data_IF_002046314368
#
_entry.id   IF_002046314368
#
_cell.length_a   1.000
_cell.length_b   1.000
_cell.length_c   1.000
_cell.angle_alpha   90.00
_cell.angle_beta   90.00
_cell.angle_gamma   90.00
#
_symmetry.space_group_name_H-M   'P 1'
#
loop_
_entity.id
_entity.type
_entity.pdbx_description
1 polymer ?
2 non-polymer ?
3 non-polymer ?
4 water ?
#
# COMPACT_ATOMS: atom_id res chain seq x y z
N UNK A 1 -10.54 2.99 -2.38
CA UNK A 1 -10.71 4.47 -2.46
C UNK A 1 -10.02 5.14 -1.28
N UNK A 2 -9.78 6.44 -1.39
CA UNK A 2 -9.12 7.16 -0.31
C UNK A 2 -9.89 8.37 0.18
N UNK A 3 -9.76 8.68 1.48
CA UNK A 3 -10.44 9.84 2.06
C UNK A 3 -9.83 11.06 1.36
N UNK A 4 -10.57 12.16 1.29
CA UNK A 4 -10.10 13.38 0.62
C UNK A 4 -8.87 14.09 1.18
N UNK A 5 -8.57 13.88 2.46
CA UNK A 5 -7.42 14.54 3.07
C UNK A 5 -6.07 13.96 2.69
N UNK A 6 -6.07 12.84 1.98
CA UNK A 6 -4.82 12.18 1.58
C UNK A 6 -4.49 12.35 0.11
N UNK A 7 -3.20 12.46 -0.20
CA UNK A 7 -2.77 12.49 -1.59
C UNK A 7 -2.62 10.99 -1.86
N UNK A 8 -2.42 10.62 -3.12
CA UNK A 8 -2.25 9.21 -3.43
C UNK A 8 -1.04 8.64 -2.70
N UNK A 9 0.04 9.41 -2.63
CA UNK A 9 1.25 8.96 -1.95
C UNK A 9 1.01 8.76 -0.45
N UNK A 10 0.29 9.68 0.18
CA UNK A 10 0.02 9.56 1.60
C UNK A 10 -0.88 8.36 1.88
N UNK A 11 -1.79 8.08 0.96
CA UNK A 11 -2.69 6.95 1.11
C UNK A 11 -1.89 5.66 0.92
N UNK A 12 -0.96 5.66 -0.03
CA UNK A 12 -0.12 4.48 -0.26
C UNK A 12 0.67 4.19 1.01
N UNK A 13 1.21 5.24 1.63
CA UNK A 13 1.98 5.07 2.85
C UNK A 13 1.09 4.53 3.98
N UNK A 14 -0.14 5.04 4.06
CA UNK A 14 -1.07 4.61 5.09
C UNK A 14 -1.51 3.15 4.90
N UNK A 15 -1.73 2.74 3.66
CA UNK A 15 -2.17 1.38 3.40
C UNK A 15 -1.08 0.33 3.32
N UNK A 16 0.10 0.71 2.85
CA UNK A 16 1.15 -0.28 2.63
C UNK A 16 2.48 -0.14 3.34
N UNK A 17 2.69 0.94 4.09
CA UNK A 17 3.96 1.13 4.77
C UNK A 17 3.83 1.27 6.28
N UNK A 18 2.92 2.12 6.72
CA UNK A 18 2.75 2.34 8.14
C UNK A 18 1.81 1.34 8.81
N UNK A 19 2.31 0.14 9.05
CA UNK A 19 1.52 -0.89 9.71
C UNK A 19 1.60 -0.53 11.19
N UNK A 20 0.54 0.10 11.70
CA UNK A 20 0.53 0.58 13.08
C UNK A 20 0.60 -0.46 14.18
N UNK A 21 0.42 -1.72 13.81
CA UNK A 21 0.51 -2.85 14.74
C UNK A 21 0.99 -4.03 13.92
N UNK A 22 1.75 -4.93 14.54
CA UNK A 22 2.21 -6.11 13.82
C UNK A 22 1.06 -7.11 13.66
N UNK A 23 -0.07 -6.83 14.31
CA UNK A 23 -1.25 -7.68 14.23
C UNK A 23 -2.19 -7.08 13.17
N UNK A 24 -2.60 -7.88 12.20
CA UNK A 24 -3.47 -7.38 11.15
C UNK A 24 -4.81 -6.81 11.61
N UNK A 25 -5.48 -7.47 12.54
CA UNK A 25 -6.77 -6.96 13.00
C UNK A 25 -6.64 -5.52 13.47
N UNK A 26 -5.60 -5.24 14.24
CA UNK A 26 -5.39 -3.88 14.74
C UNK A 26 -4.92 -2.92 13.65
N UNK A 27 -3.96 -3.34 12.84
CA UNK A 27 -3.45 -2.48 11.77
C UNK A 27 -4.53 -2.10 10.76
N UNK A 28 -5.40 -3.05 10.45
CA UNK A 28 -6.46 -2.80 9.48
C UNK A 28 -7.52 -1.82 9.96
N UNK A 29 -7.62 -1.61 11.28
CA UNK A 29 -8.61 -0.67 11.81
C UNK A 29 -8.39 0.72 11.22
N UNK A 30 -7.13 1.08 11.00
CA UNK A 30 -6.80 2.39 10.44
C UNK A 30 -7.37 2.54 9.03
N UNK A 31 -7.04 1.59 8.17
CA UNK A 31 -7.50 1.63 6.79
C UNK A 31 -9.03 1.57 6.73
N UNK A 32 -9.61 0.66 7.50
CA UNK A 32 -11.06 0.48 7.50
C UNK A 32 -11.81 1.69 8.05
N UNK A 33 -11.29 2.30 9.11
CA UNK A 33 -11.95 3.47 9.68
C UNK A 33 -11.92 4.63 8.69
N UNK A 34 -10.88 4.70 7.86
CA UNK A 34 -10.79 5.76 6.86
C UNK A 34 -11.65 5.46 5.64
N UNK A 35 -11.72 4.19 5.24
CA UNK A 35 -12.50 3.78 4.07
C UNK A 35 -13.97 3.49 4.37
N UNK A 36 -14.32 3.43 5.65
CA UNK A 36 -15.69 3.17 6.08
C UNK A 36 -16.23 1.81 5.65
N UNK A 37 -15.37 0.80 5.73
CA UNK A 37 -15.73 -0.57 5.39
C UNK A 37 -14.51 -1.43 5.67
N UNK A 38 -14.72 -2.73 5.81
CA UNK A 38 -13.61 -3.63 6.08
C UNK A 38 -13.01 -4.16 4.78
N UNK A 39 -11.82 -3.66 4.45
CA UNK A 39 -11.13 -4.08 3.23
C UNK A 39 -10.90 -5.59 3.29
N UNK A 40 -11.27 -6.29 2.22
CA UNK A 40 -11.13 -7.74 2.19
C UNK A 40 -9.70 -8.24 2.40
N UNK A 41 -8.73 -7.58 1.79
CA UNK A 41 -7.34 -7.96 1.97
C UNK A 41 -6.43 -6.77 1.71
N UNK A 42 -5.25 -6.80 2.30
CA UNK A 42 -4.31 -5.70 2.17
C UNK A 42 -2.90 -6.14 2.53
N UNK A 43 -1.93 -5.62 1.79
CA UNK A 43 -0.53 -5.95 2.03
C UNK A 43 0.26 -4.80 2.64
N UNK A 44 1.02 -5.11 3.69
CA UNK A 44 1.90 -4.13 4.33
C UNK A 44 3.33 -4.58 4.00
N UNK A 45 4.09 -3.71 3.35
CA UNK A 45 5.48 -4.00 3.00
C UNK A 45 6.34 -3.55 4.17
N UNK A 46 7.18 -4.45 4.68
CA UNK A 46 8.04 -4.08 5.79
C UNK A 46 9.32 -3.44 5.26
N UNK A 47 9.15 -2.23 4.74
CA UNK A 47 10.25 -1.46 4.18
C UNK A 47 9.94 0.00 4.48
N UNK A 48 10.84 0.91 4.12
CA UNK A 48 10.62 2.33 4.38
C UNK A 48 10.06 3.06 3.16
N UNK A 49 9.41 4.19 3.40
CA UNK A 49 8.85 4.98 2.31
C UNK A 49 9.98 5.39 1.37
N UNK A 50 11.12 5.75 1.95
CA UNK A 50 12.29 6.16 1.17
C UNK A 50 12.75 5.04 0.25
N UNK A 51 12.72 3.80 0.74
CA UNK A 51 13.12 2.66 -0.07
C UNK A 51 12.18 2.51 -1.26
N UNK A 52 10.89 2.71 -1.04
CA UNK A 52 9.93 2.58 -2.13
C UNK A 52 10.13 3.69 -3.16
N UNK A 53 10.37 4.91 -2.68
CA UNK A 53 10.61 6.02 -3.59
C UNK A 53 11.80 5.67 -4.49
N UNK A 54 12.83 5.06 -3.91
CA UNK A 54 13.97 4.69 -4.73
C UNK A 54 13.61 3.60 -5.73
N UNK A 55 12.67 2.72 -5.39
CA UNK A 55 12.24 1.69 -6.33
C UNK A 55 11.59 2.40 -7.53
N UNK A 56 10.96 3.54 -7.28
CA UNK A 56 10.35 4.30 -8.36
C UNK A 56 11.40 4.72 -9.38
N UNK A 57 12.66 4.71 -8.96
CA UNK A 57 13.77 5.07 -9.83
C UNK A 57 14.27 3.93 -10.70
N UNK A 58 13.76 2.72 -10.46
CA UNK A 58 14.16 1.57 -11.26
C UNK A 58 13.47 1.65 -12.62
N UNK A 59 13.92 0.85 -13.59
CA UNK A 59 13.31 0.88 -14.93
C UNK A 59 11.79 0.77 -14.96
N UNK A 60 11.17 1.49 -15.88
CA UNK A 60 9.72 1.43 -16.03
C UNK A 60 9.35 0.11 -16.67
N UNK A 61 8.20 -0.43 -16.28
CA UNK A 61 7.73 -1.68 -16.84
C UNK A 61 6.21 -1.64 -16.86
N UNK A 62 5.61 -2.55 -17.62
CA UNK A 62 4.17 -2.62 -17.70
C UNK A 62 3.61 -3.12 -16.38
N UNK A 63 2.52 -2.51 -15.94
CA UNK A 63 1.88 -2.92 -14.70
C UNK A 63 1.12 -4.22 -14.90
N UNK A 64 1.45 -5.27 -14.13
CA UNK A 64 0.76 -6.55 -14.27
C UNK A 64 -0.76 -6.45 -14.22
N UNK A 65 -1.28 -5.51 -13.44
CA UNK A 65 -2.73 -5.35 -13.32
C UNK A 65 -3.35 -4.64 -14.52
N UNK A 66 -2.59 -3.76 -15.16
CA UNK A 66 -3.10 -3.03 -16.31
C UNK A 66 -2.10 -2.99 -17.46
N UNK A 67 -2.40 -3.73 -18.52
CA UNK A 67 -1.53 -3.81 -19.69
C UNK A 67 -1.36 -2.47 -20.42
N UNK A 68 -2.12 -1.46 -20.01
CA UNK A 68 -2.03 -0.16 -20.66
C UNK A 68 -1.21 0.85 -19.88
N UNK A 69 -0.78 0.48 -18.67
CA UNK A 69 0.02 1.39 -17.85
C UNK A 69 1.50 1.00 -17.84
N UNK A 70 2.35 2.01 -17.95
CA UNK A 70 3.79 1.81 -18.00
C UNK A 70 4.52 2.57 -16.89
N UNK A 71 3.80 2.90 -15.82
CA UNK A 71 4.41 3.62 -14.70
C UNK A 71 4.75 2.71 -13.52
N UNK A 72 4.96 1.43 -13.80
CA UNK A 72 5.32 0.48 -12.75
C UNK A 72 6.82 0.22 -12.68
N UNK A 73 7.27 -0.23 -11.51
CA UNK A 73 8.68 -0.47 -11.24
C UNK A 73 8.84 -1.67 -10.33
N UNK A 74 9.80 -2.53 -10.65
CA UNK A 74 10.08 -3.74 -9.88
C UNK A 74 11.04 -3.42 -8.74
N UNK A 75 10.76 -3.98 -7.56
CA UNK A 75 11.58 -3.73 -6.37
C UNK A 75 13.04 -4.16 -6.48
N UNK A 76 13.32 -5.11 -7.37
CA UNK A 76 14.69 -5.57 -7.53
C UNK A 76 15.06 -6.62 -6.50
N UNK A 77 14.78 -6.33 -5.23
CA UNK A 77 15.08 -7.25 -4.14
C UNK A 77 13.80 -7.57 -3.38
N UNK A 78 13.82 -8.65 -2.62
CA UNK A 78 12.66 -9.04 -1.83
C UNK A 78 12.65 -8.27 -0.52
N UNK A 79 11.47 -8.15 0.07
CA UNK A 79 11.31 -7.49 1.35
C UNK A 79 10.32 -8.30 2.16
N UNK A 80 10.42 -8.22 3.49
CA UNK A 80 9.47 -8.97 4.31
C UNK A 80 8.16 -8.21 4.18
N UNK A 81 7.04 -8.90 4.30
CA UNK A 81 5.75 -8.25 4.20
C UNK A 81 4.72 -9.07 4.95
N UNK A 82 3.59 -8.45 5.23
CA UNK A 82 2.50 -9.13 5.92
C UNK A 82 1.24 -8.90 5.11
N UNK A 83 0.57 -9.98 4.73
CA UNK A 83 -0.66 -9.86 3.98
C UNK A 83 -1.81 -10.12 4.95
N UNK A 84 -2.78 -9.22 4.96
CA UNK A 84 -3.93 -9.34 5.84
C UNK A 84 -5.15 -9.79 5.06
N UNK A 85 -5.87 -10.77 5.60
CA UNK A 85 -7.08 -11.31 4.98
C UNK A 85 -8.25 -11.25 5.96
N UNK A 86 -9.36 -10.67 5.52
CA UNK A 86 -10.55 -10.55 6.36
C UNK A 86 -11.14 -11.93 6.65
N UNK A 87 -11.32 -12.24 7.93
CA UNK A 87 -11.89 -13.53 8.33
C UNK A 87 -13.29 -13.37 8.89
N UNK A 88 -13.56 -12.19 9.46
CA UNK A 88 -14.85 -11.93 10.06
C UNK A 88 -15.42 -10.57 9.66
N UNK A 89 -16.32 -10.54 8.67
CA UNK A 89 -16.93 -9.29 8.21
C UNK A 89 -17.81 -8.67 9.29
N UNK A 90 -18.11 -7.39 9.13
CA UNK A 90 -18.94 -6.67 10.10
C UNK A 90 -19.21 -5.26 9.58
N UNK A 91 -20.00 -5.15 8.50
CA UNK A 91 -20.33 -3.85 7.91
C UNK A 91 -21.07 -2.90 8.85
N UNK A 92 -21.79 -3.45 9.81
CA UNK A 92 -22.54 -2.64 10.77
C UNK A 92 -21.63 -2.05 11.85
N UNK A 93 -20.53 -2.74 12.12
CA UNK A 93 -19.57 -2.29 13.13
C UNK A 93 -18.18 -2.73 12.68
N UNK A 94 -17.55 -1.92 11.84
CA UNK A 94 -16.23 -2.23 11.30
C UNK A 94 -15.15 -2.52 12.34
N UNK A 95 -15.32 -2.03 13.56
CA UNK A 95 -14.33 -2.26 14.61
C UNK A 95 -14.28 -3.74 15.01
N UNK A 96 -15.32 -4.48 14.64
CA UNK A 96 -15.41 -5.90 14.97
C UNK A 96 -14.78 -6.81 13.93
N UNK A 97 -14.33 -6.24 12.82
CA UNK A 97 -13.71 -7.05 11.78
C UNK A 97 -12.39 -7.63 12.25
N UNK A 98 -12.18 -8.90 11.94
CA UNK A 98 -10.96 -9.59 12.33
C UNK A 98 -10.23 -10.06 11.07
N UNK A 99 -8.91 -10.15 11.17
CA UNK A 99 -8.08 -10.56 10.05
C UNK A 99 -7.06 -11.62 10.42
N UNK A 100 -6.61 -12.34 9.40
CA UNK A 100 -5.56 -13.33 9.56
C UNK A 100 -4.33 -12.59 9.02
N UNK A 101 -3.15 -13.01 9.44
CA UNK A 101 -1.91 -12.40 8.95
C UNK A 101 -1.01 -13.48 8.37
N UNK A 102 -0.45 -13.19 7.20
CA UNK A 102 0.44 -14.11 6.51
C UNK A 102 1.77 -13.42 6.22
N UNK A 103 2.84 -13.84 6.90
CA UNK A 103 4.16 -13.23 6.68
C UNK A 103 4.84 -13.88 5.49
N UNK A 104 5.59 -13.10 4.73
CA UNK A 104 6.29 -13.63 3.57
C UNK A 104 7.42 -12.70 3.16
N UNK A 105 8.27 -13.18 2.26
CA UNK A 105 9.38 -12.39 1.74
C UNK A 105 9.17 -12.46 0.24
N UNK A 106 8.82 -11.32 -0.35
CA UNK A 106 8.54 -11.28 -1.78
C UNK A 106 9.02 -10.00 -2.45
N UNK A 107 9.01 -10.02 -3.78
CA UNK A 107 9.37 -8.86 -4.57
C UNK A 107 8.04 -8.12 -4.73
N UNK A 108 8.10 -6.86 -5.11
CA UNK A 108 6.88 -6.10 -5.34
C UNK A 108 7.05 -5.19 -6.54
N UNK A 109 5.93 -4.82 -7.13
CA UNK A 109 5.90 -3.92 -8.26
C UNK A 109 4.97 -2.78 -7.86
N UNK A 110 5.49 -1.56 -7.91
CA UNK A 110 4.71 -0.39 -7.55
C UNK A 110 4.56 0.57 -8.71
N UNK A 111 3.44 1.27 -8.72
CA UNK A 111 3.18 2.29 -9.73
C UNK A 111 3.55 3.60 -9.07
N UNK A 112 4.27 4.45 -9.79
CA UNK A 112 4.68 5.74 -9.26
C UNK A 112 4.28 6.86 -10.21
N UNK A 113 4.04 8.04 -9.65
CA UNK A 113 3.66 9.22 -10.43
C UNK A 113 4.33 10.44 -9.83
N UNK A 114 4.22 11.57 -10.53
CA UNK A 114 4.78 12.80 -9.99
C UNK A 114 3.90 13.15 -8.80
N UNK A 115 4.49 13.79 -7.80
CA UNK A 115 3.77 14.16 -6.59
C UNK A 115 2.62 15.13 -6.79
N UNK A 116 1.76 15.20 -5.78
CA UNK A 116 0.63 16.11 -5.75
C UNK A 116 1.29 17.48 -5.58
N UNK A 117 1.15 18.35 -6.58
CA UNK A 117 1.78 19.67 -6.56
C UNK A 117 1.48 20.49 -5.31
N UNK A 118 0.20 20.56 -4.94
CA UNK A 118 -0.20 21.35 -3.79
C UNK A 118 -0.08 20.71 -2.41
N UNK A 119 -0.14 19.39 -2.33
CA UNK A 119 -0.10 18.74 -1.02
C UNK A 119 1.05 17.82 -0.65
N UNK A 120 1.73 17.23 -1.63
CA UNK A 120 2.86 16.36 -1.30
C UNK A 120 4.10 17.22 -1.07
N UNK A 121 4.96 16.81 -0.12
CA UNK A 121 6.17 17.58 0.17
C UNK A 121 7.13 17.61 -1.02
N UNK A 122 7.75 18.77 -1.30
CA UNK A 122 8.69 18.87 -2.43
C UNK A 122 9.89 17.92 -2.35
N UNK A 123 10.16 17.40 -1.16
CA UNK A 123 11.28 16.48 -0.95
C UNK A 123 11.28 15.32 -1.94
N UNK A 124 10.09 14.80 -2.27
CA UNK A 124 9.97 13.68 -3.19
C UNK A 124 9.16 14.03 -4.44
N UNK A 125 9.84 14.39 -5.54
CA UNK A 125 9.12 14.73 -6.77
C UNK A 125 8.35 13.55 -7.36
N UNK A 126 8.87 12.34 -7.16
CA UNK A 126 8.25 11.11 -7.66
C UNK A 126 7.88 10.24 -6.46
N UNK A 127 6.64 9.78 -6.43
CA UNK A 127 6.16 8.99 -5.30
C UNK A 127 5.35 7.76 -5.68
N UNK A 128 5.33 6.75 -4.80
CA UNK A 128 4.56 5.53 -5.08
C UNK A 128 3.09 5.87 -4.85
N UNK A 129 2.22 5.37 -5.72
CA UNK A 129 0.80 5.66 -5.59
C UNK A 129 -0.09 4.42 -5.60
N UNK A 130 0.47 3.27 -5.85
CA UNK A 130 -0.33 2.05 -5.98
C UNK A 130 0.61 0.85 -5.83
N UNK A 131 0.17 -0.18 -5.20
CA UNK A 131 0.93 -1.41 -5.05
C UNK A 131 0.28 -2.32 -6.08
N UNK A 132 0.94 -2.51 -7.21
CA UNK A 132 0.37 -3.32 -8.28
C UNK A 132 0.40 -4.82 -8.05
N UNK A 133 1.49 -5.34 -7.50
CA UNK A 133 1.57 -6.77 -7.26
C UNK A 133 2.76 -7.17 -6.42
N UNK A 134 2.65 -8.33 -5.78
CA UNK A 134 3.72 -8.88 -4.97
C UNK A 134 4.00 -10.26 -5.58
N UNK A 135 5.28 -10.62 -5.67
CA UNK A 135 5.66 -11.89 -6.27
C UNK A 135 6.60 -12.70 -5.38
X LIG B 1 12.91 -2.15 -0.76
X LIG B 1 11.72 -1.71 -0.46
X LIG B 1 13.94 -2.18 0.00
X LIG B 1 13.02 -2.68 -2.18
X LIG C 1 -3.48 0.24 -4.15
X LIG C 1 -7.34 2.22 -6.16
X LIG C 1 -2.01 0.51 -3.62
X LIG C 1 -4.24 1.55 -4.11
X LIG C 1 -6.00 -0.87 -3.06
X LIG C 1 -7.33 -1.12 -3.60
X LIG C 1 -6.47 0.27 -2.27
X LIG C 1 -5.18 -1.85 -2.20
X LIG C 1 -3.65 0.35 -4.21
X LIG C 1 -3.23 0.57 -2.82
X LIG C 1 -2.65 -0.31 -5.13
X LIG C 1 -5.06 -0.44 -4.28
X LIG C 1 -4.09 1.73 -4.86
X LIG C 1 -4.35 2.78 -4.96
X LIG C 1 -5.10 3.27 -6.23
X LIG C 1 -4.19 3.40 -7.35
X LIG C 1 -6.32 2.82 -8.43
X LIG C 1 -7.36 3.90 -8.07
X LIG C 1 -4.93 3.47 -8.52
X LIG C 1 -4.10 2.83 -9.55
X LIG C 1 -4.09 1.51 -10.13
X LIG C 1 -3.17 1.37 -11.06
X LIG C 1 -2.44 2.49 -11.11
X LIG C 1 -1.30 3.02 -11.82
X LIG C 1 -0.69 2.21 -12.68
X LIG C 1 -0.86 4.28 -11.57
X LIG C 1 -1.44 5.15 -10.75
X LIG C 1 -2.62 4.75 -9.95
X LIG C 1 -2.96 3.48 -10.19
#
# INVERSE_FOLDING_TARGET
>A
MKPPQFTWAQWFETQHINMTSQQCTNAMQVINNYQRRCKNQNTFLLTTFANVVNVCGNPNMTCPSNKTRKNCHHSGSQVPLIHCNLTTPSPQNISNCRYAQTPANMFYIVACDNRDQRRDPPQYPVVPVHLDRII
>B hetero
1 ACY C O OXT CH3
>C hetero
1 ATP PG O1G O2G O3G PB O1B O2B O3B PA O1A O2A O3A O5' C5' C4' O4' C2' O2' C1' N9 C8 N7 C5 C6 N6 N1 C2 N3 C4
#
